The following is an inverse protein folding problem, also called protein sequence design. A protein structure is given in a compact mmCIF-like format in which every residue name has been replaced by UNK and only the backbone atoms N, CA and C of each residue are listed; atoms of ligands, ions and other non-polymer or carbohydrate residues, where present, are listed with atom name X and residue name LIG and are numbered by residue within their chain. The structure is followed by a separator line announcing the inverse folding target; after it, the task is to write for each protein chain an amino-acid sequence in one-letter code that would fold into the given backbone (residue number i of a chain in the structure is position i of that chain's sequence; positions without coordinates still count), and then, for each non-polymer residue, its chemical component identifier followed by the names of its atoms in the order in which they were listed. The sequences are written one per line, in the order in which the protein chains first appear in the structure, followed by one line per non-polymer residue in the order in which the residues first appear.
data_IF_963809077459
#
_entry.id   IF_963809077459
#
_cell.length_a   1.000
_cell.length_b   1.000
_cell.length_c   1.000
_cell.angle_alpha   90.00
_cell.angle_beta   90.00
_cell.angle_gamma   90.00
#
_symmetry.space_group_name_H-M   'P 1'
#
loop_
_entity.id
_entity.type
_entity.pdbx_description
1 polymer ?
#
# COMPACT_ATOMS: atom_id res chain seq x y z
N UNK A 1 11.86 16.56 -4.60
CA UNK A 1 10.49 16.39 -4.76
C UNK A 1 10.47 17.15 -6.52
N UNK A 2 10.03 15.75 -6.93
CA UNK A 2 8.88 16.68 -8.21
C UNK A 2 8.04 17.02 -7.55
N UNK A 3 8.22 18.65 -7.84
CA UNK A 3 6.47 19.54 -7.56
C UNK A 3 5.23 19.13 -8.32
N UNK A 4 3.96 19.19 -7.72
CA UNK A 4 2.77 18.43 -8.30
C UNK A 4 2.77 19.48 -9.52
N UNK A 5 2.26 18.93 -10.64
CA UNK A 5 2.18 19.68 -11.92
C UNK A 5 1.26 20.84 -12.00
N UNK A 6 1.44 21.63 -12.61
CA UNK A 6 0.56 22.84 -12.29
C UNK A 6 -0.65 22.42 -12.66
N UNK A 7 -2.01 23.49 -11.82
CA UNK A 7 -3.49 23.36 -11.74
C UNK A 7 -3.96 23.10 -12.98
N UNK A 8 -3.01 23.21 -14.19
CA UNK A 8 -3.75 23.59 -15.56
C UNK A 8 -4.02 22.12 -16.50
N UNK A 9 -3.25 21.12 -15.75
CA UNK A 9 -3.63 19.38 -16.00
C UNK A 9 -3.99 18.25 -15.20
N UNK A 10 -5.61 18.82 -14.97
CA UNK A 10 -6.47 18.25 -14.08
C UNK A 10 -6.46 16.87 -14.74
N UNK A 11 -5.27 15.37 -14.43
CA UNK A 11 -5.73 14.46 -14.86
C UNK A 11 -6.45 13.71 -14.40
N UNK A 12 -7.58 12.96 -15.48
CA UNK A 12 -8.74 12.60 -14.95
C UNK A 12 -8.42 11.26 -14.11
N UNK A 13 -9.56 11.25 -13.69
CA UNK A 13 -9.44 10.17 -12.43
C UNK A 13 -10.35 8.95 -13.16
N UNK A 14 -9.58 7.78 -13.11
CA UNK A 14 -9.88 6.75 -13.90
C UNK A 14 -10.20 5.57 -12.71
N UNK A 15 -11.54 5.25 -12.66
CA UNK A 15 -11.85 4.08 -11.69
C UNK A 15 -11.49 2.44 -12.48
N UNK A 16 -10.77 2.10 -11.79
CA UNK A 16 -10.18 0.79 -12.03
C UNK A 16 -10.81 -0.43 -11.62
N UNK A 17 -11.25 0.06 -9.63
CA UNK A 17 -12.07 -1.10 -9.72
C UNK A 17 -13.10 -0.49 -8.03
N UNK A 18 -14.10 -1.56 -8.14
CA UNK A 18 -15.31 -0.93 -7.55
C UNK A 18 -15.57 -2.60 -6.58
N UNK A 19 -15.46 -2.77 -4.99
CA UNK A 19 -16.05 -3.61 -4.43
C UNK A 19 -16.36 -3.06 -2.79
N UNK A 20 -17.70 -4.12 -2.61
CA UNK A 20 -18.32 -3.75 -1.38
C UNK A 20 -18.54 -4.86 -0.71
N UNK A 21 -17.81 -4.74 0.78
CA UNK A 21 -17.90 -5.51 1.93
C UNK A 21 -18.56 -4.88 3.25
N UNK A 22 -18.85 -5.50 4.27
CA UNK A 22 -19.29 -5.05 5.38
C UNK A 22 -18.88 -3.87 5.71
N UNK A 23 -17.98 -3.70 5.28
CA UNK A 23 -16.92 -2.33 6.14
C UNK A 23 -17.55 -0.83 4.86
N UNK A 24 -17.92 -1.48 3.91
CA UNK A 24 -18.34 -0.28 2.70
C UNK A 24 -17.69 -0.53 0.90
N UNK A 25 -17.41 0.37 0.69
CA UNK A 25 -16.85 0.59 -0.68
C UNK A 25 -15.67 0.74 -0.53
N UNK A 26 -14.85 0.14 -1.42
CA UNK A 26 -13.43 0.13 -2.11
C UNK A 26 -13.47 0.39 -3.08
N UNK A 27 -12.36 1.42 -3.35
CA UNK A 27 -11.78 1.67 -5.00
C UNK A 27 -10.83 1.79 -4.64
N UNK A 28 -10.59 1.45 -6.04
CA UNK A 28 -9.15 1.34 -6.85
C UNK A 28 -9.29 2.82 -8.17
N UNK A 29 -8.81 3.60 -7.75
CA UNK A 29 -8.52 5.17 -8.55
C UNK A 29 -7.25 4.91 -9.11
N UNK A 30 -7.11 5.86 -10.71
CA UNK A 30 -5.79 5.86 -10.86
C UNK A 30 -5.65 7.75 -11.42
N UNK A 31 -4.13 8.40 -11.22
CA UNK A 31 -4.64 9.69 -11.61
C UNK A 31 -3.33 9.89 -12.34
N UNK A 32 -3.22 9.93 -13.23
CA UNK A 32 -1.67 9.90 -13.77
C UNK A 32 -1.49 8.27 -13.20
N UNK A 33 0.44 8.46 -13.18
CA UNK A 33 1.12 7.81 -12.77
C UNK A 33 0.91 7.58 -10.92
N UNK A 34 0.14 7.73 -10.20
CA UNK A 34 -0.53 7.03 -9.11
C UNK A 34 -1.72 6.27 -8.97
N UNK A 35 -1.73 5.47 -8.49
CA UNK A 35 -2.77 4.63 -7.96
C UNK A 35 -3.40 4.69 -6.18
N UNK A 36 -4.01 5.10 -6.24
CA UNK A 36 -5.10 4.97 -4.99
C UNK A 36 -5.99 3.96 -4.24
N UNK A 37 -5.81 3.66 -2.76
CA UNK A 37 -6.73 2.84 -2.87
C UNK A 37 -7.88 3.61 -1.67
N UNK A 38 -9.21 3.64 -1.95
CA UNK A 38 -9.87 4.53 -1.15
C UNK A 38 -10.79 3.54 -0.45
N UNK A 39 -11.30 4.42 0.90
CA UNK A 39 -12.61 3.42 1.54
C UNK A 39 -13.89 4.76 1.52
N UNK A 40 -15.07 4.24 1.55
CA UNK A 40 -16.50 4.88 1.79
C UNK A 40 -16.29 5.99 0.50
N UNK A 41 -16.54 7.13 1.33
CA UNK A 41 -16.84 8.35 0.09
C UNK A 41 -15.11 8.84 -0.31
N UNK A 42 -14.15 8.40 -0.64
CA UNK A 42 -12.88 8.49 -1.09
C UNK A 42 -12.42 9.03 -0.50
N UNK A 43 -12.29 8.58 1.29
CA UNK A 43 -11.29 8.44 1.55
C UNK A 43 -10.20 7.85 1.54
N UNK A 44 -8.94 8.24 0.91
CA UNK A 44 -7.92 8.00 0.53
C UNK A 44 -7.04 7.52 1.91
N UNK A 45 -6.91 5.97 1.67
CA UNK A 45 -5.91 5.20 2.71
C UNK A 45 -4.29 5.03 2.00
N UNK A 46 -4.13 4.63 0.84
CA UNK A 46 -2.74 4.67 0.54
C UNK A 46 -2.72 5.03 -1.38
N UNK A 47 -1.54 5.62 -1.38
CA UNK A 47 -0.77 6.26 -2.93
C UNK A 47 0.50 5.17 -3.37
N UNK A 48 -0.07 4.62 -4.38
CA UNK A 48 1.02 4.00 -5.12
C UNK A 48 1.43 4.96 -5.78
N UNK A 49 2.69 4.90 -6.27
CA UNK A 49 3.48 5.53 -7.98
C UNK A 49 3.65 3.90 -8.57
N UNK A 50 2.95 3.91 -9.58
CA UNK A 50 3.01 2.46 -10.54
C UNK A 50 4.12 2.35 -10.86
N UNK A 51 5.51 3.10 -11.12
CA UNK A 51 6.71 3.09 -11.78
C UNK A 51 7.81 2.62 -10.66
N UNK A 52 7.25 2.64 -9.20
CA UNK A 52 7.53 2.14 -8.02
C UNK A 52 6.70 1.56 -6.66
N UNK A 53 6.58 0.51 -7.05
CA UNK A 53 4.95 0.25 -5.94
C UNK A 53 6.46 0.10 -4.34
N UNK A 54 7.70 0.60 -3.83
CA UNK A 54 7.81 0.27 -3.13
C UNK A 54 8.21 1.78 -2.25
N UNK A 55 7.91 2.66 -3.43
CA UNK A 55 8.09 4.20 -2.99
C UNK A 55 7.16 4.74 -2.41
N UNK A 56 7.67 5.13 -0.85
CA UNK A 56 6.48 5.47 -0.22
C UNK A 56 6.37 7.29 -0.24
N UNK A 57 5.45 7.58 -0.47
CA UNK A 57 4.59 8.73 -0.95
C UNK A 57 4.41 9.71 0.52
N UNK A 58 3.98 8.96 0.78
CA UNK A 58 3.37 9.22 2.46
C UNK A 58 4.30 9.82 3.25
N UNK A 59 4.37 10.76 4.29
CA UNK A 59 5.55 11.18 5.17
C UNK A 59 5.67 10.54 6.69
N UNK A 60 4.31 10.10 6.89
CA UNK A 60 4.03 8.80 7.36
C UNK A 60 4.35 7.22 7.16
N UNK A 61 4.28 7.27 6.32
CA UNK A 61 4.73 5.59 5.98
C UNK A 61 6.88 5.86 6.07
N UNK A 62 7.16 6.49 5.59
CA UNK A 62 8.27 7.37 5.60
C UNK A 62 9.03 6.92 6.96
N UNK A 63 8.23 8.13 8.19
CA UNK A 63 8.84 7.64 9.81
C UNK A 63 8.63 6.15 9.99
N UNK A 64 7.42 6.04 9.61
CA UNK A 64 7.35 3.93 10.18
C UNK A 64 8.56 3.64 9.76
N UNK A 65 9.21 3.59 8.51
CA UNK A 65 10.32 2.53 8.01
C UNK A 65 11.66 3.22 8.99
N UNK A 66 11.61 4.33 9.34
CA UNK A 66 12.67 4.58 10.30
C UNK A 66 12.98 4.02 11.76
N UNK A 67 11.58 3.34 11.55
CA UNK A 67 11.41 2.13 12.90
C UNK A 67 12.66 0.99 12.87
N UNK A 68 12.47 0.79 11.64
CA UNK A 68 13.60 -0.20 11.54
C UNK A 68 15.36 0.47 11.51
N UNK A 69 15.64 1.29 12.05
CA UNK A 69 16.76 1.58 13.09
C UNK A 69 17.07 1.68 13.85
N UNK A 70 16.02 1.22 14.79
CA UNK A 70 16.08 1.11 16.34
C UNK A 70 16.48 -0.32 16.68
N UNK A 71 16.31 -1.42 15.17
CA UNK A 71 16.81 -2.91 15.14
C UNK A 71 18.25 -3.11 14.50
N UNK A 72 18.98 -4.28 14.89
CA UNK A 72 20.49 -3.77 13.93
C UNK A 72 19.97 -4.74 12.63
N UNK A 73 19.48 -6.10 12.67
CA UNK A 73 19.63 -6.18 11.84
C UNK A 73 18.12 -6.93 11.68
N UNK A 74 17.10 -6.26 11.61
CA UNK A 74 15.52 -6.96 11.78
C UNK A 74 15.09 -8.31 10.70
N UNK A 75 14.85 -9.35 10.79
CA UNK A 75 14.83 -10.87 10.34
C UNK A 75 13.29 -10.54 10.04
N UNK A 76 12.61 -10.64 11.14
CA UNK A 76 11.05 -10.99 11.04
C UNK A 76 10.04 -9.30 11.25
N UNK A 77 9.30 -9.07 10.76
CA UNK A 77 8.20 -8.31 10.72
C UNK A 77 6.63 -8.56 10.50
N UNK A 78 6.01 -7.82 11.46
CA UNK A 78 4.47 -7.79 11.82
C UNK A 78 4.12 -6.92 10.99
N UNK A 79 3.05 -6.54 10.07
CA UNK A 79 2.40 -5.47 9.46
C UNK A 79 0.77 -5.84 10.34
N UNK A 80 0.23 -4.65 10.93
CA UNK A 80 -1.18 -4.83 11.51
C UNK A 80 -1.78 -3.41 10.30
N UNK A 81 -2.49 -4.15 9.46
CA UNK A 81 -2.92 -3.68 8.23
C UNK A 81 -1.83 -3.82 7.18
N UNK A 82 -2.51 -3.59 6.14
CA UNK A 82 -1.47 -3.92 4.72
C UNK A 82 -1.72 -2.82 3.66
N UNK A 83 -3.35 -2.25 3.94
CA UNK A 83 -3.25 -1.23 2.46
C UNK A 83 -3.21 -1.57 1.13
N UNK A 84 -2.40 -0.81 0.56
CA UNK A 84 -1.92 -1.03 -0.77
C UNK A 84 -0.69 -2.05 -0.99
N UNK A 85 -0.06 -2.18 0.42
CA UNK A 85 0.89 -3.33 0.72
C UNK A 85 2.16 -2.10 0.42
N UNK A 86 2.25 -0.71 0.12
CA UNK A 86 3.96 -0.14 -0.63
C UNK A 86 4.90 -0.24 1.01
N UNK A 87 4.13 0.10 2.06
CA UNK A 87 5.52 -0.20 2.94
C UNK A 87 6.13 -1.31 2.92
N UNK A 88 4.87 -2.36 3.27
CA UNK A 88 5.64 -3.96 3.44
C UNK A 88 6.10 -4.29 2.14
N UNK A 89 6.00 -3.84 0.58
CA UNK A 89 7.01 -3.88 -0.35
C UNK A 89 8.41 -3.00 0.09
N UNK A 90 8.36 -1.89 0.98
CA UNK A 90 9.72 -0.99 0.55
C UNK A 90 10.50 -2.00 1.85
N UNK A 91 9.79 -2.23 3.34
CA UNK A 91 10.52 -3.40 4.02
C UNK A 91 10.93 -4.41 3.53
N UNK A 92 10.18 -5.14 2.38
CA UNK A 92 10.68 -6.44 1.67
C UNK A 92 11.88 -6.24 0.83
N UNK A 93 12.20 -4.98 0.45
CA UNK A 93 12.99 -4.47 -0.80
C UNK A 93 14.54 -4.27 0.14
N UNK A 94 14.74 -3.41 1.68
CA UNK A 94 15.29 -2.37 1.71
C UNK A 94 16.06 -2.85 2.80
N UNK A 95 15.26 -4.56 3.91
CA UNK A 95 15.27 -4.90 5.26
C UNK A 95 16.07 -6.22 5.06
N UNK A 96 16.79 -6.85 5.87
CA UNK A 96 17.30 -8.19 5.61
C UNK A 96 15.81 -9.04 6.29
N UNK A 97 14.19 -9.10 5.73
CA UNK A 97 13.62 -9.44 6.32
C UNK A 97 13.64 -11.13 5.26
N UNK A 98 13.51 -12.14 6.45
CA UNK A 98 13.20 -13.34 6.10
C UNK A 98 12.08 -14.04 6.08
N UNK A 99 10.87 -13.40 7.21
CA UNK A 99 9.56 -13.75 7.73
C UNK A 99 8.28 -12.22 7.90
N UNK A 100 8.02 -12.09 6.96
CA UNK A 100 6.98 -11.23 7.06
C UNK A 100 5.46 -11.68 7.14
N UNK A 101 4.58 -10.84 8.22
CA UNK A 101 3.21 -11.23 7.95
C UNK A 101 2.53 -10.12 8.36
N UNK A 102 1.02 -9.68 7.10
CA UNK A 102 0.25 -8.79 7.12
C UNK A 102 -1.21 -9.31 7.51
N UNK A 103 -1.54 -8.67 8.74
CA UNK A 103 -3.07 -8.79 8.89
C UNK A 103 -3.38 -8.23 8.88
N UNK A 104 -4.57 -8.19 7.54
CA UNK A 104 -5.76 -7.08 7.35
C UNK A 104 -6.99 -7.27 7.09
N UNK A 105 -7.83 -6.35 7.78
CA UNK A 105 -9.29 -6.84 8.15
C UNK A 105 -9.65 -7.41 6.85
N UNK A 106 -10.09 -6.39 5.84
CA UNK A 106 -10.99 -7.12 4.54
C UNK A 106 -10.28 -7.33 3.41
N UNK A 107 -11.10 -8.82 3.18
CA UNK A 107 -10.15 -9.65 2.43
C UNK A 107 -9.89 -9.13 1.01
N UNK A 108 -10.85 -8.13 0.32
CA UNK A 108 -10.31 -7.44 -0.98
C UNK A 108 -9.60 -6.49 -0.86
N UNK A 109 -8.98 -6.03 -0.12
CA UNK A 109 -7.89 -5.03 0.35
C UNK A 109 -6.61 -6.34 -0.29
N UNK A 110 -6.15 -7.00 0.27
CA UNK A 110 -4.81 -8.07 -0.15
C UNK A 110 -5.15 -8.29 -1.77
N UNK A 111 -6.51 -9.05 -2.41
CA UNK A 111 -6.61 -9.14 -3.35
C UNK A 111 -7.07 -8.10 -4.65
N UNK A 112 -7.17 -6.78 -4.15
CA UNK A 112 -7.15 -5.62 -5.10
C UNK A 112 -5.75 -4.58 -5.01
N UNK A 113 -4.69 -4.90 -3.88
CA UNK A 113 -3.43 -4.53 -4.00
C UNK A 113 -2.47 -5.37 -4.91
N UNK A 114 -2.85 -6.81 -4.51
CA UNK A 114 -1.55 -7.64 -5.82
C UNK A 114 -2.80 -7.13 -7.29
N UNK A 115 -3.86 -6.99 -7.62
CA UNK A 115 -4.30 -7.28 -9.03
C UNK A 115 -4.23 -5.83 -9.62
N UNK A 116 -3.90 -4.07 -8.90
CA UNK A 116 -3.93 -3.12 -9.34
C UNK A 116 -2.59 -2.20 -8.80
N UNK A 117 -2.32 -2.79 -7.56
CA UNK A 117 -1.64 -1.57 -6.74
C UNK A 117 0.01 -2.06 -6.78
N UNK A 118 0.27 -3.30 -7.66
CA UNK A 118 1.94 -4.03 -7.64
C UNK A 118 1.99 -4.31 -6.22
N UNK A 119 1.84 -5.12 -5.43
CA UNK A 119 1.62 -5.84 -4.36
C UNK A 119 2.46 -7.30 -5.07
N UNK A 120 3.50 -7.58 -4.79
CA UNK A 120 3.86 -8.79 -5.63
C UNK A 120 4.00 -9.71 -4.64
N UNK A 121 3.75 -11.44 -5.06
CA UNK A 121 3.55 -12.20 -4.29
C UNK A 121 4.97 -12.90 -3.82
N UNK A 122 5.44 -12.21 -2.80
CA UNK A 122 6.51 -12.55 -1.95
C UNK A 122 6.63 -14.01 -1.40
N UNK A 123 7.62 -14.76 -1.92
CA UNK A 123 7.55 -16.09 -0.76
C UNK A 123 7.97 -15.85 0.92
N UNK A 124 8.32 -14.27 0.95
CA UNK A 124 8.65 -14.50 3.10
C UNK A 124 7.15 -14.02 3.68
N UNK A 125 6.16 -13.20 2.66
CA UNK A 125 5.19 -12.59 3.04
C UNK A 125 3.96 -13.49 2.78
N UNK A 126 3.31 -13.61 4.21
CA UNK A 126 2.21 -14.54 4.54
C UNK A 126 1.07 -13.21 4.82
N UNK A 127 0.19 -12.99 4.22
CA UNK A 127 -1.51 -12.00 5.01
C UNK A 127 -2.21 -13.27 5.18
N UNK A 128 -2.96 -12.80 6.51
CA UNK A 128 -3.97 -13.11 7.11
C UNK A 128 -5.13 -12.22 7.09
N UNK A 129 -6.29 -12.27 6.69
CA UNK A 129 -7.36 -12.00 6.75
C UNK A 129 -7.94 -12.25 8.75
N UNK A 130 -7.63 -10.84 9.00
CA UNK A 130 -8.16 -10.72 10.79
C UNK A 130 -8.59 -9.59 11.08
N UNK A 131 -9.36 -9.31 11.86
CA UNK A 131 -8.85 -8.19 13.12
C UNK A 131 -7.68 -8.64 13.52
N UNK A 132 -6.83 -6.97 13.79
CA UNK A 132 -5.27 -7.27 14.42
C UNK A 132 -5.79 -6.87 15.99
#
# INVERSE_FOLDING_TARGET
MPGLPPDDELQDEVLLAEVRDAFGVIRVVQIGAYRFLEFGDAIEQSCVFQGDPSWLEYDYTRAMLLGALCHDAPETALFLGLGAGNLTQACLKFLPLEDVEAIELRPDVPRLAMEFLGLDDDPRLTIRIGDA
#
